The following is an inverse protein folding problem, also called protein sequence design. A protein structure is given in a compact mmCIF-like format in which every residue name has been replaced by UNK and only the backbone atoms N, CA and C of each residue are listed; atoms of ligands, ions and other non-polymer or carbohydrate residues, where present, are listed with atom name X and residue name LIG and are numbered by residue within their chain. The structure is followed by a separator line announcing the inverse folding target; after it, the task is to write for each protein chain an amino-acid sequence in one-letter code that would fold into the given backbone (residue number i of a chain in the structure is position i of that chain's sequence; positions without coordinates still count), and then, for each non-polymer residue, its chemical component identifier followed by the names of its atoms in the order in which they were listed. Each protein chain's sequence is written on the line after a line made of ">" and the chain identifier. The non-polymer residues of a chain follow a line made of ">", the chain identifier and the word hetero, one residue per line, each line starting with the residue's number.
data_IF_309875269249
#
_entry.id   IF_309875269249
#
_cell.length_a   1.000
_cell.length_b   1.000
_cell.length_c   1.000
_cell.angle_alpha   90.00
_cell.angle_beta   90.00
_cell.angle_gamma   90.00
#
_symmetry.space_group_name_H-M   'P 1'
#
loop_
_entity.id
_entity.type
_entity.pdbx_description
1 polymer ?
#
# COMPACT_ATOMS: atom_id res chain seq x y z
N UNK A 1 20.83 -9.61 -24.38
CA UNK A 1 19.35 -8.70 -24.25
C UNK A 1 19.93 -7.42 -23.55
N UNK A 2 20.43 -6.50 -24.11
CA UNK A 2 19.80 -5.14 -23.63
C UNK A 2 18.73 -4.77 -22.47
N UNK A 3 19.34 -4.72 -20.78
CA UNK A 3 18.61 -4.24 -19.95
C UNK A 3 17.62 -3.34 -20.50
N UNK A 4 16.17 -3.30 -20.76
CA UNK A 4 15.15 -2.58 -21.12
C UNK A 4 14.63 -1.64 -19.93
N UNK A 5 15.44 -0.43 -19.73
CA UNK A 5 15.17 0.08 -18.73
C UNK A 5 13.74 1.19 -18.72
N UNK A 6 13.40 0.89 -17.58
CA UNK A 6 12.33 0.86 -16.82
C UNK A 6 12.53 2.54 -17.23
N UNK A 7 10.70 2.55 -17.83
CA UNK A 7 10.43 3.97 -17.69
C UNK A 7 9.78 4.40 -16.24
N UNK A 8 10.07 5.71 -15.82
CA UNK A 8 9.18 5.57 -14.54
C UNK A 8 7.39 6.60 -14.78
N UNK A 9 7.92 7.19 -15.60
CA UNK A 9 6.45 8.13 -16.53
C UNK A 9 5.87 6.82 -17.11
N UNK A 10 5.75 5.41 -17.16
CA UNK A 10 5.01 4.93 -17.96
C UNK A 10 4.69 4.06 -16.89
N UNK A 11 5.24 3.57 -16.20
CA UNK A 11 4.88 2.71 -15.10
C UNK A 11 3.74 3.95 -13.88
N UNK A 12 4.36 5.02 -13.92
CA UNK A 12 3.89 5.77 -12.76
C UNK A 12 2.17 6.24 -13.91
N UNK A 13 2.01 6.11 -14.81
CA UNK A 13 0.90 5.94 -15.93
C UNK A 13 -0.36 4.53 -15.74
N UNK A 14 0.38 3.66 -15.86
CA UNK A 14 -0.39 2.41 -15.82
C UNK A 14 -0.47 2.21 -14.46
N UNK A 15 0.10 2.52 -13.21
CA UNK A 15 -0.34 2.19 -12.40
C UNK A 15 -1.42 3.28 -11.66
N UNK A 16 -1.62 4.26 -12.06
CA UNK A 16 -3.28 5.39 -12.31
C UNK A 16 -4.43 4.77 -13.30
N UNK A 17 -3.83 3.97 -14.17
CA UNK A 17 -4.78 3.34 -15.26
C UNK A 17 -5.80 2.63 -14.28
N UNK A 18 -6.95 3.05 -14.75
CA UNK A 18 -8.41 1.80 -14.76
C UNK A 18 -8.33 1.30 -16.18
N UNK A 19 -7.97 -0.50 -16.33
CA UNK A 19 -7.59 -0.85 -17.46
C UNK A 19 -9.17 -0.80 -18.05
N UNK A 20 -10.14 -0.37 -17.99
CA UNK A 20 -11.44 -1.09 -17.91
C UNK A 20 -11.50 -0.04 -19.23
N UNK A 21 -11.91 -0.63 -20.73
CA UNK A 21 -12.01 0.24 -21.35
C UNK A 21 -13.21 0.87 -22.06
N UNK A 22 -13.57 1.81 -22.21
CA UNK A 22 -14.94 2.60 -22.08
C UNK A 22 -15.10 2.66 -23.47
N UNK A 23 -16.22 2.27 -24.04
CA UNK A 23 -16.64 2.24 -25.57
C UNK A 23 -16.97 3.85 -25.79
N UNK A 24 -17.04 4.78 -25.06
CA UNK A 24 -17.83 5.93 -25.28
C UNK A 24 -16.68 6.62 -26.13
N UNK A 25 -15.58 6.37 -25.28
CA UNK A 25 -14.49 7.47 -25.69
C UNK A 25 -13.18 6.50 -26.37
N UNK A 26 -13.03 5.27 -26.43
CA UNK A 26 -12.44 4.68 -27.11
C UNK A 26 -10.66 4.67 -26.17
N UNK A 27 -11.11 4.90 -24.84
CA UNK A 27 -9.73 5.15 -24.45
C UNK A 27 -9.79 4.71 -23.02
N UNK A 28 -8.74 4.41 -22.78
CA UNK A 28 -8.60 3.84 -20.93
C UNK A 28 -8.82 5.14 -20.05
N UNK A 29 -8.99 4.76 -18.82
CA UNK A 29 -9.34 5.84 -17.96
C UNK A 29 -8.28 5.86 -16.65
N UNK A 30 -8.14 7.01 -15.57
CA UNK A 30 -7.37 7.11 -14.28
C UNK A 30 -8.59 6.44 -13.68
N UNK A 31 -7.59 6.46 -12.40
CA UNK A 31 -8.49 5.74 -11.46
C UNK A 31 -9.83 6.54 -11.13
N UNK A 32 -9.47 7.85 -11.11
CA UNK A 32 -10.46 8.95 -10.76
C UNK A 32 -11.62 9.09 -11.92
N UNK A 33 -11.54 8.44 -12.74
CA UNK A 33 -12.25 7.81 -14.05
C UNK A 33 -12.13 9.00 -14.85
N UNK A 34 -11.45 10.13 -15.10
CA UNK A 34 -11.27 11.06 -16.09
C UNK A 34 -10.45 9.89 -17.51
N UNK A 35 -11.17 9.92 -18.94
CA UNK A 35 -10.44 9.48 -19.57
C UNK A 35 -9.24 10.10 -19.83
N UNK A 36 -7.88 8.85 -20.16
CA UNK A 36 -6.76 8.88 -20.95
C UNK A 36 -7.00 10.17 -22.44
N UNK A 37 -5.75 11.79 -22.05
CA UNK A 37 -5.47 11.70 -23.51
C UNK A 37 -4.83 11.43 -24.40
N UNK A 38 -4.81 11.70 -25.51
CA UNK A 38 -3.70 10.91 -26.42
C UNK A 38 -2.56 10.63 -26.18
N UNK A 39 -1.69 11.52 -25.81
CA UNK A 39 -0.89 11.70 -25.08
C UNK A 39 -0.49 10.28 -24.40
N UNK A 40 -1.10 10.53 -22.94
CA UNK A 40 -1.17 9.52 -22.16
C UNK A 40 -1.40 8.36 -22.63
N UNK A 41 -2.58 7.68 -23.27
CA UNK A 41 -2.94 6.81 -24.38
C UNK A 41 -1.43 6.18 -25.14
N UNK A 42 -1.25 7.22 -25.95
CA UNK A 42 0.36 6.55 -26.69
C UNK A 42 1.24 6.38 -25.75
N UNK A 43 1.77 7.29 -24.68
CA UNK A 43 2.77 6.45 -23.51
C UNK A 43 2.05 5.10 -23.14
N UNK A 44 0.97 5.41 -22.81
CA UNK A 44 0.71 4.06 -22.21
C UNK A 44 0.94 2.47 -23.37
N UNK A 45 0.97 2.87 -24.33
CA UNK A 45 1.09 1.60 -25.51
C UNK A 45 2.56 1.16 -25.75
N UNK A 46 3.39 2.51 -25.13
CA UNK A 46 4.82 2.03 -25.35
C UNK A 46 5.31 1.28 -24.29
N UNK A 47 4.37 1.16 -23.47
CA UNK A 47 5.38 0.17 -22.25
C UNK A 47 5.46 -1.14 -22.89
N UNK A 48 6.88 -1.38 -21.75
CA UNK A 48 7.51 -2.86 -22.56
C UNK A 48 7.06 -3.63 -21.05
N UNK A 49 8.15 -4.78 -21.35
CA UNK A 49 7.52 -5.72 -20.33
C UNK A 49 8.07 -5.55 -19.03
N UNK A 50 9.18 -4.62 -19.20
CA UNK A 50 10.00 -4.37 -18.02
C UNK A 50 9.51 -3.68 -17.48
N UNK A 51 8.30 -2.44 -17.88
CA UNK A 51 7.47 -1.64 -16.94
C UNK A 51 6.37 -2.13 -16.50
N UNK A 52 5.86 -3.44 -17.44
CA UNK A 52 4.85 -4.50 -16.70
C UNK A 52 5.22 -4.93 -15.74
N UNK A 53 6.61 -5.88 -15.50
CA UNK A 53 6.29 -6.20 -14.69
C UNK A 53 6.99 -5.12 -13.10
N UNK A 54 7.63 -4.08 -13.58
CA UNK A 54 7.62 -3.05 -12.24
C UNK A 54 6.10 -2.73 -12.08
N UNK A 55 5.19 -2.60 -12.52
CA UNK A 55 3.73 -2.33 -12.09
C UNK A 55 3.76 -3.17 -11.29
N UNK A 56 3.77 -4.17 -11.98
CA UNK A 56 3.39 -5.54 -10.70
C UNK A 56 3.96 -5.60 -9.75
N UNK A 57 5.07 -5.42 -9.33
CA UNK A 57 6.20 -5.37 -8.08
C UNK A 57 5.54 -4.12 -7.68
N UNK A 58 5.04 -2.78 -7.84
CA UNK A 58 4.63 -1.72 -7.18
C UNK A 58 2.97 -1.89 -6.33
N UNK A 59 2.37 -3.01 -7.55
CA UNK A 59 1.14 -3.22 -6.96
C UNK A 59 1.53 -4.15 -5.91
N UNK A 60 2.30 -5.18 -5.92
CA UNK A 60 2.45 -5.90 -4.76
C UNK A 60 2.75 -5.79 -3.32
N UNK A 61 3.88 -4.55 -3.46
CA UNK A 61 4.11 -4.21 -2.33
C UNK A 61 3.04 -3.24 -1.48
N UNK A 62 1.89 -2.27 -2.73
CA UNK A 62 0.61 -1.50 -1.94
C UNK A 62 -0.32 -3.11 -1.59
N UNK A 63 -0.44 -3.93 -2.04
CA UNK A 63 -1.04 -5.05 -1.72
C UNK A 63 -0.78 -5.82 -0.24
N UNK A 64 0.43 -5.87 -0.13
CA UNK A 64 1.31 -6.20 0.97
C UNK A 64 1.12 -5.33 2.46
N UNK A 65 1.47 -3.64 2.23
CA UNK A 65 1.08 -3.13 3.06
C UNK A 65 -0.58 -2.72 3.50
N UNK A 66 -1.08 -3.04 2.40
CA UNK A 66 -2.80 -3.26 2.55
C UNK A 66 -3.09 -4.15 3.70
N UNK A 67 -2.03 -5.31 3.51
CA UNK A 67 -2.52 -6.60 4.28
C UNK A 67 -2.29 -5.97 5.53
N UNK A 68 -0.66 -5.53 5.68
CA UNK A 68 -0.39 -5.50 6.81
C UNK A 68 -1.29 -4.16 7.69
N UNK A 69 -1.49 -3.60 7.62
CA UNK A 69 -2.52 -2.20 7.82
C UNK A 69 -4.04 -3.27 8.29
N UNK A 70 -4.54 -3.75 7.43
CA UNK A 70 -5.85 -4.67 7.43
C UNK A 70 -5.75 -5.66 8.71
N UNK A 71 -4.74 -6.42 8.87
CA UNK A 71 -4.36 -6.93 9.90
C UNK A 71 -3.75 -6.34 11.08
N UNK A 72 -3.38 -5.14 11.29
CA UNK A 72 -3.07 -4.28 12.44
C UNK A 72 -3.86 -4.48 13.62
N UNK A 73 -5.28 -4.35 13.46
CA UNK A 73 -5.93 -4.07 14.73
C UNK A 73 -5.65 -5.87 15.35
N UNK A 74 -5.61 -7.16 14.97
CA UNK A 74 -6.09 -8.18 15.30
C UNK A 74 -4.40 -8.98 15.87
N UNK A 75 -3.64 -8.39 15.11
CA UNK A 75 -2.08 -8.13 15.55
C UNK A 75 -1.70 -7.34 16.97
N UNK A 76 -2.79 -5.94 17.01
CA UNK A 76 -2.03 -5.07 18.53
C UNK A 76 -3.04 -6.12 19.58
N UNK A 77 -3.98 -6.94 19.02
CA UNK A 77 -5.25 -7.25 19.85
C UNK A 77 -4.17 -8.50 20.85
N UNK A 78 -3.27 -9.19 19.94
CA UNK A 78 -2.87 -10.43 20.28
C UNK A 78 -1.34 -10.07 20.42
N UNK A 79 -0.55 -9.14 20.54
CA UNK A 79 0.23 -8.18 21.17
C UNK A 79 0.01 -7.70 22.58
N UNK A 80 -0.93 -7.17 23.10
CA UNK A 80 -1.19 -6.76 24.10
C UNK A 80 -1.92 -8.28 25.16
N UNK A 81 -2.61 -9.18 24.88
CA UNK A 81 -3.20 -9.80 25.36
C UNK A 81 -2.16 -10.85 26.21
N UNK A 82 -1.31 -10.85 26.53
CA UNK A 82 -0.24 -11.67 27.61
C UNK A 82 0.09 -10.68 28.59
N UNK A 83 0.13 -9.35 28.50
CA UNK A 83 0.39 -8.21 29.58
C UNK A 83 -0.77 -8.13 30.11
N UNK A 84 -2.00 -7.96 29.25
CA UNK A 84 -3.57 -7.81 30.03
C UNK A 84 -3.59 -8.48 30.85
N UNK A 85 -3.38 -9.93 30.35
CA UNK A 85 -3.75 -11.30 31.62
C UNK A 85 -2.87 -10.82 33.20
N UNK A 86 -1.30 -10.26 33.18
CA UNK A 86 -1.24 -9.89 34.61
C UNK A 86 -1.57 -9.09 35.14
N UNK A 87 -2.50 -8.42 34.78
CA UNK A 87 -3.24 -6.99 35.21
C UNK A 87 -4.60 -7.59 36.10
N UNK A 88 -4.31 -6.77 37.50
CA UNK A 88 -5.63 -7.07 38.14
C UNK A 88 -6.70 -6.05 37.38
N UNK A 89 -6.49 -5.04 37.35
CA UNK A 89 -6.82 -3.95 35.99
C UNK A 89 -6.42 -3.80 34.66
N UNK A 90 -7.33 -4.58 33.51
CA UNK A 90 -6.91 -4.12 32.14
C UNK A 90 -6.93 -2.94 31.54
N UNK A 91 -6.14 -2.05 31.93
CA UNK A 91 -5.90 -0.46 31.50
C UNK A 91 -4.64 -0.89 30.52
N UNK A 92 -4.63 -0.22 29.09
CA UNK A 92 -3.30 0.04 28.22
C UNK A 92 -2.06 0.71 29.02
N UNK A 93 -2.06 1.75 29.92
CA UNK A 93 -1.48 2.27 30.74
C UNK A 93 -0.66 1.11 32.11
N UNK A 94 -1.37 0.71 32.26
CA UNK A 94 -0.68 -0.67 33.25
C UNK A 94 0.50 -1.35 32.37
N UNK A 95 -0.61 -1.97 31.07
CA UNK A 95 0.26 -2.86 30.22
C UNK A 95 1.81 -1.90 29.74
N UNK A 96 2.05 -1.32 29.75
CA UNK A 96 2.66 -0.43 29.06
C UNK A 96 3.64 -0.21 30.30
N UNK A 97 3.56 -0.02 31.71
CA UNK A 97 4.75 -0.27 32.40
C UNK A 97 4.82 -1.73 32.82
N UNK A 98 4.82 -2.54 32.10
CA UNK A 98 5.40 -3.97 31.90
C UNK A 98 5.97 -4.31 30.90
N UNK A 99 5.82 -3.53 29.64
CA UNK A 99 6.75 -3.19 28.52
C UNK A 99 8.03 -3.08 28.75
N UNK A 100 9.15 -3.45 28.20
CA UNK A 100 10.30 -3.32 27.51
C UNK A 100 10.64 -2.47 26.62
N UNK A 101 11.60 -1.87 26.41
CA UNK A 101 11.93 -0.76 25.24
C UNK A 101 11.13 -1.31 23.92
N UNK A 102 11.65 -2.37 23.68
CA UNK A 102 11.73 -3.38 21.95
C UNK A 102 9.84 -3.36 22.11
N UNK A 103 9.29 -3.84 23.40
CA UNK A 103 7.99 -3.69 23.42
C UNK A 103 6.78 -2.76 23.14
N UNK A 104 7.49 -1.48 23.84
CA UNK A 104 6.70 -0.02 23.54
C UNK A 104 7.17 0.40 21.89
N UNK A 105 8.19 0.01 21.40
CA UNK A 105 8.64 0.40 19.66
C UNK A 105 7.73 -0.85 19.26
N UNK A 106 7.51 -1.94 19.71
CA UNK A 106 6.07 -2.64 18.79
C UNK A 106 4.83 -2.09 19.11
N UNK A 107 4.38 -1.96 20.09
CA UNK A 107 2.99 -1.39 20.18
C UNK A 107 3.47 0.28 19.50
N UNK A 108 4.03 1.11 19.85
CA UNK A 108 3.96 2.23 19.55
C UNK A 108 4.14 2.27 17.67
N UNK A 109 4.64 1.04 17.02
CA UNK A 109 4.52 0.46 15.62
C UNK A 109 3.18 0.03 15.27
N UNK A 110 2.37 -0.87 15.82
CA UNK A 110 1.20 -1.37 15.86
C UNK A 110 0.19 0.14 15.62
N UNK A 111 0.14 0.77 17.17
CA UNK A 111 -0.61 2.00 17.02
C UNK A 111 -0.62 2.62 15.96
N UNK A 112 0.70 2.96 15.37
CA UNK A 112 0.72 3.53 13.92
C UNK A 112 0.10 3.05 12.70
N UNK A 113 0.03 1.83 12.93
CA UNK A 113 -0.61 1.29 12.05
C UNK A 113 -2.06 1.22 11.95
N UNK A 114 -2.95 1.36 12.85
CA UNK A 114 -4.45 1.56 13.37
C UNK A 114 -4.65 2.69 13.12
N UNK A 115 -3.79 3.57 13.76
CA UNK A 115 -4.97 5.05 14.03
C UNK A 115 -4.03 5.99 12.52
N UNK A 116 -3.86 5.73 12.05
CA UNK A 116 -2.89 6.29 10.71
C UNK A 116 -3.86 5.96 9.43
N UNK A 117 -4.44 6.79 9.11
CA UNK A 117 -5.32 6.67 7.71
C UNK A 117 -4.82 5.83 6.45
N UNK A 118 -4.97 5.06 6.09
CA UNK A 118 -4.72 4.19 5.06
C UNK A 118 -4.13 5.12 4.10
N UNK A 119 -2.85 4.70 3.82
CA UNK A 119 -1.96 5.57 2.45
C UNK A 119 -2.85 5.06 1.09
N UNK A 120 -3.34 5.96 0.66
CA UNK A 120 -3.68 5.62 -1.38
C UNK A 120 -2.44 5.32 -1.71
N UNK A 121 -2.78 4.38 -2.79
CA UNK A 121 -1.84 3.64 -3.35
C UNK A 121 -0.95 5.10 -4.44
N UNK A 122 0.38 5.27 -4.73
CA UNK A 122 1.08 6.07 -5.49
C UNK A 122 1.97 5.05 -5.74
N UNK A 123 2.83 5.64 -6.86
CA UNK A 123 3.76 4.86 -7.45
C UNK A 123 4.41 4.92 -6.90
N UNK A 124 6.16 4.10 -6.52
CA UNK A 124 6.90 4.42 -5.42
C UNK A 124 7.10 5.02 -4.09
N UNK A 125 5.61 4.97 -3.57
CA UNK A 125 5.60 4.83 -2.41
C UNK A 125 5.05 3.97 -1.15
N UNK A 126 5.64 2.85 -1.84
CA UNK A 126 5.57 1.57 -0.67
C UNK A 126 6.85 0.44 -1.35
#
# INVERSE_FOLDING_TARGET
>A
MPKTEVQPSVVALLCDSDFKYRPDTNTWTHRDGRPFSKEEQALALTATRADLEEVQQQLARYRKYRKTVDEAPESLVRFLAPFMSQLTESKLGNAVKLMGEDDRLELDRLLGLVTEPVRRFAPYAF
#
